data_IF_504232788717
#
_entry.id   IF_504232788717
#
_cell.length_a   1.000
_cell.length_b   1.000
_cell.length_c   1.000
_cell.angle_alpha   90.00
_cell.angle_beta   90.00
_cell.angle_gamma   90.00
#
_symmetry.space_group_name_H-M   'P 1'
#
loop_
_entity.id
_entity.type
_entity.pdbx_description
1 polymer ?
#
# COMPACT_ATOMS: atom_id res chain seq x y z
N UNK A 1 17.11 19.43 1.94
CA UNK A 1 15.58 19.39 1.39
C UNK A 1 14.50 19.16 2.61
N UNK A 2 13.65 19.98 2.91
CA UNK A 2 12.48 20.12 4.15
C UNK A 2 11.62 18.74 4.03
N UNK A 3 11.00 18.39 4.57
CA UNK A 3 10.10 17.24 4.56
C UNK A 3 8.75 17.83 3.70
N UNK A 4 8.06 19.18 4.37
CA UNK A 4 7.28 19.58 3.15
C UNK A 4 7.60 19.42 1.88
N UNK A 5 8.67 20.51 1.06
CA UNK A 5 9.43 20.24 0.04
C UNK A 5 9.96 18.96 -0.96
N UNK A 6 10.20 17.48 -0.19
CA UNK A 6 9.89 16.43 -0.82
C UNK A 6 8.47 16.09 -1.17
N UNK A 7 7.26 16.36 -0.05
CA UNK A 7 6.34 15.58 -0.41
C UNK A 7 5.34 16.84 -1.04
N UNK A 8 5.41 17.76 -1.18
CA UNK A 8 5.13 18.76 -2.59
C UNK A 8 5.39 18.44 -4.45
N UNK A 9 6.91 18.75 -4.28
CA UNK A 9 7.54 17.27 -5.11
C UNK A 9 7.45 16.32 -5.41
N UNK A 10 6.87 15.56 -4.50
CA UNK A 10 6.24 13.92 -4.91
C UNK A 10 4.76 14.51 -5.87
N UNK A 11 3.69 15.10 -4.86
CA UNK A 11 2.44 14.74 -5.54
C UNK A 11 2.53 15.97 -6.58
N UNK A 12 3.17 16.61 -7.03
CA UNK A 12 3.58 17.86 -8.78
C UNK A 12 4.02 16.56 -9.76
N UNK A 13 5.43 15.87 -9.01
CA UNK A 13 5.89 14.80 -9.80
C UNK A 13 4.73 13.92 -10.46
N UNK A 14 4.07 13.20 -8.75
CA UNK A 14 3.06 12.21 -9.43
C UNK A 14 2.21 12.83 -10.17
N UNK A 15 1.63 14.19 -10.10
CA UNK A 15 0.12 14.32 -11.32
C UNK A 15 0.99 14.77 -12.31
N UNK A 16 2.11 15.02 -12.72
CA UNK A 16 2.94 15.38 -14.07
C UNK A 16 3.53 14.08 -14.64
N UNK A 17 2.86 13.02 -14.04
CA UNK A 17 2.72 11.37 -14.82
C UNK A 17 4.68 10.69 -14.46
N UNK A 18 5.01 11.21 -13.56
CA UNK A 18 6.35 11.18 -12.89
C UNK A 18 6.11 9.58 -11.98
N UNK A 19 7.08 8.50 -12.97
CA UNK A 19 6.19 7.22 -12.31
C UNK A 19 8.05 6.32 -11.32
N UNK A 20 8.04 6.26 -9.94
CA UNK A 20 9.35 5.56 -9.84
C UNK A 20 9.47 4.37 -10.46
N UNK A 21 10.78 4.37 -11.03
CA UNK A 21 11.19 3.06 -11.42
C UNK A 21 10.33 1.77 -10.70
N UNK A 22 9.37 0.95 -10.92
CA UNK A 22 9.35 -0.30 -10.72
C UNK A 22 9.18 -1.21 -11.71
N UNK A 23 9.54 -2.70 -11.16
CA UNK A 23 9.50 -3.82 -12.24
C UNK A 23 8.00 -4.73 -11.94
N UNK A 24 7.60 -3.91 -10.83
CA UNK A 24 6.04 -4.71 -10.49
C UNK A 24 5.29 -4.42 -11.31
N UNK A 25 4.51 -5.53 -12.27
CA UNK A 25 3.34 -5.29 -13.30
C UNK A 25 2.01 -5.23 -12.57
N UNK A 26 1.41 -4.55 -13.23
CA UNK A 26 0.03 -4.07 -12.85
C UNK A 26 -0.98 -5.37 -12.95
N UNK A 27 -1.46 -6.36 -11.64
CA UNK A 27 -2.25 -7.76 -12.09
C UNK A 27 -3.39 -7.57 -12.59
N UNK A 28 -4.46 -6.58 -12.33
CA UNK A 28 -5.82 -6.24 -12.78
C UNK A 28 -5.84 -6.69 -14.37
N UNK A 29 -5.19 -6.72 -14.96
CA UNK A 29 -5.60 -7.31 -16.27
C UNK A 29 -4.96 -9.18 -16.68
N UNK A 30 -4.86 -9.88 -15.26
CA UNK A 30 -4.26 -11.38 -15.54
C UNK A 30 -5.63 -11.88 -15.27
N UNK A 31 -5.52 -13.19 -15.90
CA UNK A 31 -6.83 -14.30 -15.39
C UNK A 31 -6.24 -14.69 -14.21
N UNK A 32 -7.65 -14.68 -13.29
CA UNK A 32 -7.38 -16.06 -12.09
C UNK A 32 -6.63 -17.17 -12.51
N UNK A 33 -5.80 -17.85 -11.60
CA UNK A 33 -4.45 -18.70 -11.77
C UNK A 33 -3.77 -18.22 -12.42
N UNK A 34 -3.44 -17.27 -12.96
CA UNK A 34 -1.94 -17.23 -13.82
C UNK A 34 -1.08 -17.36 -12.96
N UNK A 35 -0.03 -18.37 -13.51
CA UNK A 35 1.51 -18.57 -12.62
C UNK A 35 2.30 -16.62 -12.91
N UNK A 36 2.98 -16.37 -11.44
CA UNK A 36 3.23 -15.14 -11.46
C UNK A 36 4.98 -15.46 -11.20
N UNK A 37 5.77 -15.50 -11.39
CA UNK A 37 7.70 -15.93 -11.11
C UNK A 37 7.68 -14.36 -9.97
N UNK A 38 8.24 -15.44 -8.66
CA UNK A 38 8.41 -14.28 -7.45
C UNK A 38 9.30 -13.20 -7.90
N UNK A 39 10.90 -13.11 -8.68
CA UNK A 39 11.28 -12.26 -9.00
C UNK A 39 10.85 -10.94 -9.59
N UNK A 40 9.54 -11.23 -9.94
CA UNK A 40 8.99 -9.89 -10.56
C UNK A 40 8.12 -8.85 -9.62
N UNK A 41 8.56 -9.77 -8.46
CA UNK A 41 8.36 -8.92 -6.88
C UNK A 41 9.40 -8.44 -6.38
N UNK A 42 10.05 -7.04 -6.57
CA UNK A 42 10.60 -6.17 -5.57
C UNK A 42 9.97 -6.39 -4.31
N UNK A 43 10.50 -6.58 -3.07
CA UNK A 43 9.70 -6.71 -1.88
C UNK A 43 10.43 -5.75 -1.08
N UNK A 44 10.05 -4.46 -1.43
CA UNK A 44 10.77 -3.40 -0.58
C UNK A 44 10.16 -3.53 0.91
N UNK A 45 8.68 -3.72 1.04
CA UNK A 45 7.46 -3.39 1.88
C UNK A 45 7.55 -4.79 2.61
N UNK A 46 8.03 -5.89 2.24
CA UNK A 46 7.43 -7.46 2.69
C UNK A 46 7.39 -7.08 4.39
N UNK A 47 6.35 -7.75 4.86
CA UNK A 47 5.69 -7.77 5.98
C UNK A 47 5.67 -9.14 6.44
N UNK A 48 5.94 -9.93 7.26
CA UNK A 48 5.47 -11.31 7.58
C UNK A 48 4.51 -11.16 8.66
N UNK A 49 3.59 -11.11 8.79
CA UNK A 49 2.38 -11.63 9.78
C UNK A 49 1.84 -12.48 10.15
N UNK A 50 2.97 -13.60 10.64
CA UNK A 50 2.42 -15.15 10.92
C UNK A 50 1.29 -15.40 12.03
N UNK A 51 1.05 -13.73 12.83
CA UNK A 51 -0.35 -14.37 13.63
C UNK A 51 -1.79 -13.65 12.89
N UNK A 52 -1.37 -13.38 11.57
CA UNK A 52 -2.71 -12.88 10.72
C UNK A 52 -2.70 -14.17 9.71
N UNK A 53 -2.03 -15.14 9.82
CA UNK A 53 -2.27 -16.06 8.44
C UNK A 53 -1.94 -16.01 7.19
N UNK A 54 -1.19 -14.62 6.90
CA UNK A 54 -1.14 -14.14 5.56
C UNK A 54 -0.19 -13.11 5.80
N UNK A 55 1.03 -13.91 4.87
CA UNK A 55 1.95 -12.82 4.06
C UNK A 55 1.57 -11.34 3.40
N UNK A 56 2.02 -10.43 3.84
CA UNK A 56 1.69 -9.14 3.12
C UNK A 56 2.85 -8.18 2.45
N UNK A 57 2.48 -7.67 1.08
CA UNK A 57 3.60 -6.62 1.16
C UNK A 57 2.87 -5.44 -0.11
N UNK A 58 3.21 -4.47 -0.12
CA UNK A 58 2.78 -3.10 -0.76
C UNK A 58 3.36 -2.65 -2.33
N UNK A 59 3.82 -2.70 -3.29
CA UNK A 59 4.37 -2.00 -4.25
C UNK A 59 3.47 -1.09 -5.04
N UNK A 60 4.56 -0.06 -5.82
CA UNK A 60 3.95 0.68 -7.12
C UNK A 60 4.11 0.03 -8.23
N UNK A 61 2.87 -0.30 -9.10
CA UNK A 61 2.79 -1.06 -9.65
C UNK A 61 3.38 -0.01 -11.49
N UNK A 62 3.54 -1.10 -12.58
CA UNK A 62 3.83 0.12 -13.50
C UNK A 62 2.58 0.88 -14.00
N UNK A 63 1.36 0.98 -13.40
CA UNK A 63 0.63 2.22 -14.11
C UNK A 63 1.21 3.13 -13.11
N UNK A 64 1.75 3.20 -12.04
CA UNK A 64 1.95 4.03 -11.50
C UNK A 64 1.25 4.27 -10.04
N UNK A 65 0.50 2.58 -9.90
CA UNK A 65 -0.45 2.73 -8.79
C UNK A 65 0.14 1.99 -7.38
N UNK A 66 -0.12 2.53 -6.16
CA UNK A 66 0.00 1.68 -4.97
C UNK A 66 -0.65 0.72 -4.94
N UNK A 67 -0.18 -0.63 -5.30
CA UNK A 67 -0.94 -1.81 -5.12
C UNK A 67 -0.66 -2.57 -3.42
N UNK A 68 -1.56 -3.61 -3.16
CA UNK A 68 -1.36 -4.54 -1.92
C UNK A 68 -1.44 -5.65 -2.61
N UNK A 69 -0.68 -6.71 -1.87
CA UNK A 69 -0.64 -7.95 -2.46
C UNK A 69 -0.72 -8.90 -1.15
N UNK A 70 -2.01 -9.93 -1.03
CA UNK A 70 -2.19 -10.89 0.34
C UNK A 70 -1.08 -12.14 -0.18
N UNK A 71 -0.07 -12.67 0.36
CA UNK A 71 -0.29 -14.27 0.09
C UNK A 71 -1.15 -15.09 0.86
N UNK A 72 -2.10 -15.94 0.58
CA UNK A 72 -3.11 -16.65 1.05
C UNK A 72 -2.42 -18.06 1.19
N UNK A 73 -2.09 -18.23 3.13
CA UNK A 73 -2.59 -20.20 3.02
C UNK A 73 -3.24 -21.06 2.36
N UNK A 74 -3.77 -20.90 0.99
CA UNK A 74 -4.71 -22.04 1.22
C UNK A 74 -6.26 -21.16 1.58
N UNK A 75 -6.35 -22.49 2.83
CA UNK A 75 -8.19 -22.40 3.54
C UNK A 75 -8.10 -21.68 4.61
N UNK A 76 -7.14 -21.22 5.35
CA UNK A 76 -6.71 -20.24 6.18
C UNK A 76 -7.05 -19.10 5.84
N UNK A 77 -6.61 -18.53 4.50
CA UNK A 77 -6.82 -16.82 3.99
C UNK A 77 -8.05 -16.84 3.19
N UNK A 78 -9.23 -18.14 2.72
CA UNK A 78 -9.66 -17.67 1.92
C UNK A 78 -10.83 -16.60 2.35
N UNK A 79 -11.32 -16.42 4.08
CA UNK A 79 -11.76 -15.25 4.26
C UNK A 79 -11.76 -13.62 3.76
N UNK A 80 -10.16 -13.52 3.07
CA UNK A 80 -9.75 -11.92 2.52
C UNK A 80 -10.45 -12.55 0.82
N UNK A 81 -10.41 -13.04 0.61
CA UNK A 81 -10.94 -13.15 -0.86
C UNK A 81 -12.40 -13.07 -0.82
N UNK A 82 -13.84 -14.23 0.05
CA UNK A 82 -14.71 -14.12 -0.24
C UNK A 82 -15.29 -13.43 0.85
N UNK A 83 -15.10 -12.42 1.71
CA UNK A 83 -15.89 -11.43 2.60
C UNK A 83 -15.11 -9.86 2.51
N UNK A 84 -16.50 -9.18 2.79
CA UNK A 84 -16.35 -7.62 2.88
C UNK A 84 -14.73 -7.00 3.60
N UNK A 85 -14.20 -6.44 2.76
CA UNK A 85 -13.20 -5.86 3.09
C UNK A 85 -13.28 -4.12 3.26
N UNK A 86 -13.19 -4.16 4.63
CA UNK A 86 -13.02 -2.37 5.36
C UNK A 86 -11.51 -2.23 5.56
N UNK A 87 -11.79 -0.86 5.31
CA UNK A 87 -10.07 -0.29 5.82
C UNK A 87 -10.51 0.64 6.58
N UNK A 88 -9.43 1.27 7.65
CA UNK A 88 -9.01 2.50 8.22
C UNK A 88 -7.93 2.50 8.32
N UNK A 89 -7.76 3.91 8.71
CA UNK A 89 -6.42 4.84 8.40
C UNK A 89 -6.22 5.37 9.82
N UNK A 90 -4.64 5.56 10.37
CA UNK A 90 -4.74 6.30 11.76
C UNK A 90 -3.60 6.87 11.72
N UNK A 91 -2.79 7.37 12.61
CA UNK A 91 -1.62 7.94 12.97
C UNK A 91 -0.94 7.87 14.65
N UNK A 92 0.19 7.30 14.17
CA UNK A 92 0.85 7.07 15.63
C UNK A 92 2.24 7.67 15.63
N UNK A 93 2.53 8.57 16.47
CA UNK A 93 3.92 9.69 16.51
C UNK A 93 4.31 10.21 15.01
N UNK A 94 5.33 9.47 14.54
CA UNK A 94 5.70 9.65 12.99
C UNK A 94 5.71 8.59 11.40
N UNK A 95 4.29 8.20 11.66
CA UNK A 95 3.60 6.83 11.32
C UNK A 95 2.30 6.74 10.83
N UNK A 96 1.83 6.77 9.78
CA UNK A 96 0.60 6.65 9.21
C UNK A 96 0.08 5.14 9.28
N UNK A 97 -0.71 4.87 9.55
CA UNK A 97 -0.81 2.78 9.59
C UNK A 97 -2.15 3.02 8.64
N UNK A 98 -2.42 1.92 7.60
CA UNK A 98 -3.28 1.59 7.00
C UNK A 98 -3.95 0.30 7.79
N UNK A 99 -5.08 0.32 7.74
CA UNK A 99 -5.77 -1.36 8.29
C UNK A 99 -6.55 -1.63 7.58
N UNK A 100 -6.14 -2.83 6.98
CA UNK A 100 -7.57 -3.49 6.44
C UNK A 100 -7.79 -4.68 7.30
N UNK A 101 -9.63 -5.22 7.15
CA UNK A 101 -10.23 -5.74 7.98
C UNK A 101 -11.49 -6.45 7.51
N UNK A 102 -10.93 -7.66 7.34
CA UNK A 102 -11.98 -8.67 7.12
C UNK A 102 -12.52 -9.58 8.23
N UNK A 103 -13.76 -9.93 8.65
CA UNK A 103 -14.49 -10.70 9.46
C UNK A 103 -13.70 -10.24 11.21
N UNK A 104 -12.89 -10.97 11.76
CA UNK A 104 -12.38 -10.80 12.77
C UNK A 104 -10.75 -10.76 12.27
N UNK A 105 -10.11 -11.02 10.94
CA UNK A 105 -9.02 -11.01 11.17
C UNK A 105 -8.58 -9.35 10.38
N UNK A 106 -7.18 -8.85 10.53
CA UNK A 106 -6.93 -8.19 9.96
C UNK A 106 -5.57 -7.62 9.52
N UNK A 107 -4.67 -7.04 8.76
CA UNK A 107 -3.32 -6.36 8.70
C UNK A 107 -3.47 -4.97 8.42
N UNK A 108 -2.31 -4.56 9.36
CA UNK A 108 -1.80 -3.41 9.70
C UNK A 108 -0.11 -2.85 8.97
N UNK A 109 -0.64 -2.13 7.64
CA UNK A 109 0.46 -1.27 7.09
C UNK A 109 0.97 -0.01 7.45
N UNK A 110 2.39 -0.02 7.61
CA UNK A 110 2.59 1.37 7.99
C UNK A 110 3.63 2.02 7.11
N UNK A 111 3.42 3.26 7.18
CA UNK A 111 3.88 4.35 6.41
C UNK A 111 4.19 5.26 6.96
N UNK A 112 5.86 5.33 7.39
CA UNK A 112 7.07 6.21 7.96
C UNK A 112 6.95 7.69 7.49
N UNK A 113 6.87 8.99 8.33
CA UNK A 113 6.68 9.70 7.49
C UNK A 113 8.06 10.78 7.02
N UNK A 114 9.09 9.69 7.48
CA UNK A 114 10.49 10.17 7.38
C UNK A 114 11.27 9.47 6.29
N UNK A 115 10.72 8.78 6.25
CA UNK A 115 11.16 7.48 4.65
C UNK A 115 10.39 8.29 3.31
N UNK A 116 11.68 7.97 2.48
CA UNK A 116 11.09 8.87 1.37
C UNK A 116 10.02 7.92 0.38
N UNK A 117 10.15 6.86 0.56
CA UNK A 117 9.04 5.42 -0.45
C UNK A 117 8.00 5.76 0.40
N UNK A 118 8.21 5.79 1.80
CA UNK A 118 6.57 6.00 2.73
C UNK A 118 5.73 6.61 1.82
N UNK A 119 6.48 8.13 2.13
CA UNK A 119 5.63 9.29 1.35
C UNK A 119 5.30 9.21 0.19
N UNK A 120 6.13 8.59 -0.48
CA UNK A 120 5.45 8.34 -2.30
C UNK A 120 4.68 7.74 -2.25
N UNK A 121 4.36 6.54 -1.35
CA UNK A 121 2.85 5.56 -1.35
C UNK A 121 1.74 6.24 -0.50
N UNK A 122 1.96 7.29 0.26
CA UNK A 122 1.14 8.15 0.65
C UNK A 122 0.35 9.09 0.03
N UNK A 123 1.61 9.72 -1.24
CA UNK A 123 1.52 10.49 -2.02
C UNK A 123 0.34 9.89 -3.29
N UNK A 124 1.23 8.79 -3.61
CA UNK A 124 -0.12 7.96 -4.64
C UNK A 124 -1.27 7.18 -4.39
N UNK A 125 -1.58 7.30 -2.70
CA UNK A 125 -3.16 7.27 -1.93
C UNK A 125 -3.69 8.24 -2.34
N UNK A 126 -3.37 9.18 -1.68
CA UNK A 126 -4.17 11.03 -2.01
C UNK A 126 -4.05 11.13 -3.41
N UNK A 127 -3.83 11.04 -4.42
CA UNK A 127 -4.08 11.08 -6.15
C UNK A 127 -4.68 9.72 -6.67
N UNK A 128 -4.53 9.01 -6.03
CA UNK A 128 -5.77 7.83 -6.78
C UNK A 128 -6.58 7.32 -6.17
N UNK A 129 -7.87 7.19 -7.30
CA UNK A 129 -9.34 7.21 -7.20
C UNK A 129 -9.37 5.92 -5.96
N UNK A 130 -8.64 4.54 -6.22
CA UNK A 130 -8.55 2.98 -6.27
C UNK A 130 -7.69 2.85 -5.38
N UNK A 131 -7.64 1.74 -4.84
CA UNK A 131 -6.35 1.01 -4.13
C UNK A 131 -6.46 -0.48 -4.74
N UNK A 132 -5.46 -0.97 -5.23
CA UNK A 132 -5.65 -2.61 -5.38
C UNK A 132 -5.06 -3.63 -4.42
N UNK A 133 -6.07 -4.21 -4.03
CA UNK A 133 -5.80 -5.54 -3.07
C UNK A 133 -5.69 -7.37 -3.97
N UNK A 134 -4.64 -7.43 -3.94
CA UNK A 134 -4.45 -8.55 -4.62
C UNK A 134 -4.05 -9.43 -4.53
N UNK A 135 -4.65 -10.96 -4.51
CA UNK A 135 -4.60 -11.95 -3.91
C UNK A 135 -3.82 -13.02 -4.60
N UNK A 136 -2.90 -13.83 -4.04
CA UNK A 136 -1.73 -14.37 -4.61
C UNK A 136 -1.63 -16.21 -3.56
N UNK A 137 -1.01 -17.12 -3.90
CA UNK A 137 -1.40 -17.97 -3.16
C UNK A 137 0.16 -18.49 -3.41
N UNK A 138 0.76 -19.14 -2.84
CA UNK A 138 2.28 -19.67 -2.33
C UNK A 138 2.55 -20.82 -3.77
N UNK A 139 3.42 -20.84 -4.19
CA UNK A 139 3.73 -21.93 -5.21
C UNK A 139 5.02 -22.44 -5.62
N UNK A 140 6.41 -22.77 -4.81
CA UNK A 140 7.55 -22.92 -5.19
C UNK A 140 8.00 -21.97 -5.52
N UNK A 141 8.37 -21.18 -6.84
CA UNK A 141 8.73 -20.55 -7.34
C UNK A 141 7.99 -19.13 -8.13
N UNK A 142 6.61 -19.18 -7.64
CA UNK A 142 5.91 -18.51 -8.32
C UNK A 142 5.04 -18.14 -7.32
N UNK A 143 4.23 -17.26 -7.73
CA UNK A 143 2.98 -17.04 -7.07
C UNK A 143 1.88 -17.24 -7.95
N UNK A 144 0.54 -18.09 -7.84
CA UNK A 144 -0.72 -18.23 -8.71
C UNK A 144 -1.40 -17.20 -8.10
N UNK A 145 -1.49 -16.24 -8.95
CA UNK A 145 -2.62 -15.08 -9.05
C UNK A 145 -4.36 -15.81 -8.38
N UNK A 146 -5.12 -15.09 -7.68
CA UNK A 146 -6.15 -15.53 -7.45
C UNK A 146 -7.35 -14.46 -7.64
N UNK A 147 -6.71 -13.14 -8.08
CA UNK A 147 -7.96 -12.33 -8.25
C UNK A 147 -7.67 -10.71 -7.04
N UNK A 148 -8.52 -9.96 -7.31
CA UNK A 148 -8.27 -8.63 -7.12
C UNK A 148 -9.65 -8.58 -6.16
N UNK A 149 -9.14 -7.56 -5.08
CA UNK A 149 -10.85 -5.99 -4.63
C UNK A 149 -9.75 -4.95 -5.17
N UNK A 150 -10.94 -3.73 -5.58
CA UNK A 150 -10.98 -2.48 -5.88
C UNK A 150 -11.38 -2.19 -4.92
N UNK A 151 -10.72 -0.84 -4.00
CA UNK A 151 -11.28 -0.24 -2.92
C UNK A 151 -10.92 1.37 -3.40
N UNK A 152 -12.40 1.72 -2.89
CA UNK A 152 -12.28 3.24 -3.36
C UNK A 152 -11.71 4.18 -1.92
N UNK A 153 -11.01 4.95 -2.26
CA UNK A 153 -10.44 5.86 -1.52
C UNK A 153 -11.08 7.17 -1.29
N UNK A 154 -11.83 6.99 -0.18
CA UNK A 154 -12.56 8.22 0.36
C UNK A 154 -12.30 9.48 0.38
N UNK A 155 -12.85 10.94 0.05
CA UNK A 155 -12.59 11.96 0.30
C UNK A 155 -11.67 12.51 1.96
N UNK A 156 -12.51 11.88 2.61
CA UNK A 156 -11.84 12.26 4.05
C UNK A 156 -10.71 11.64 4.49
N UNK A 157 -10.48 10.17 3.81
CA UNK A 157 -9.16 9.41 4.06
C UNK A 157 -7.62 10.53 3.35
N UNK A 158 -8.20 10.87 2.26
CA UNK A 158 -7.15 11.50 1.90
C UNK A 158 -7.19 13.45 2.23
N UNK A 159 -7.80 13.75 3.07
CA UNK A 159 -7.73 14.52 4.00
C UNK A 159 -7.15 14.25 5.24
N UNK A 160 -7.51 13.34 5.69
CA UNK A 160 -6.68 12.54 6.51
C UNK A 160 -5.10 12.89 7.04
N UNK A 161 -4.68 12.28 5.17
CA UNK A 161 -3.18 11.74 5.24
C UNK A 161 -2.67 13.24 5.14
N UNK A 162 -3.33 14.17 4.36
CA UNK A 162 -2.70 15.74 3.97
C UNK A 162 -2.40 16.19 5.30
N UNK A 163 -3.47 16.26 6.15
CA UNK A 163 -3.58 16.81 7.48
C UNK A 163 -2.05 16.15 8.39
N UNK A 164 -1.98 15.10 8.32
CA UNK A 164 -1.16 14.41 8.90
C UNK A 164 0.74 14.75 8.80
N UNK A 165 0.32 14.89 7.45
CA UNK A 165 2.12 15.15 6.52
C UNK A 165 2.39 16.25 7.18
N UNK A 166 1.12 17.50 7.26
CA UNK A 166 1.05 18.88 7.11
C UNK A 166 1.62 19.01 8.86
N UNK A 167 0.57 18.73 9.43
CA UNK A 167 0.86 18.77 10.96
C UNK A 167 2.38 18.25 11.63
N UNK A 168 3.13 17.38 11.03
CA UNK A 168 4.58 16.66 10.80
C UNK A 168 5.82 17.57 10.39
N UNK A 169 5.35 18.67 9.28
CA UNK A 169 6.26 19.62 8.98
C UNK A 169 5.98 21.17 9.62
N UNK A 170 4.91 21.06 10.56
CA UNK A 170 4.73 21.99 11.05
C UNK A 170 5.49 21.53 12.92
N UNK A 171 5.44 20.92 13.38
CA UNK A 171 6.19 20.65 14.51
C UNK A 171 7.32 20.72 14.78
N UNK A 172 7.92 19.67 13.41
CA UNK A 172 9.99 20.65 13.23
C UNK A 172 10.29 21.93 12.99
N UNK A 173 8.92 22.60 12.96
CA UNK A 173 9.26 24.20 12.40
C UNK A 173 9.56 24.84 13.53
N UNK A 174 8.75 24.35 14.39
CA UNK A 174 9.08 24.43 16.29
C UNK A 174 10.46 24.35 16.23
N UNK A 175 10.49 22.90 16.58
CA UNK A 175 12.06 22.35 17.51
C UNK A 175 13.09 23.12 16.54
N UNK A 176 13.24 23.46 16.00
CA UNK A 176 14.17 23.99 15.00
C UNK A 176 14.63 25.63 15.29
N UNK A 177 13.98 26.18 15.73
CA UNK A 177 13.82 27.33 16.62
C UNK A 177 14.58 27.26 17.82
#
# INVERSE_FOLDING_TARGET
MSIESKFENLINNAQDGFKMSTTQYCLKKLNPRTLISKNKFVRNSYISSPNEGVNHFYEIDTEGNLAFYLVCDGQKSLEWILEDLIYKISKENNCIYLKFIVGAKSIVIPFMLKDTYSLYCLTRIVIQSNIMLYYLMENKKEYIYLGYNEINISKEIKEYIIKNINYEIETKKIEAK
#
